data_IF_832774152494
#
_entry.id   IF_832774152494
#
_cell.length_a   1.000
_cell.length_b   1.000
_cell.length_c   1.000
_cell.angle_alpha   90.00
_cell.angle_beta   90.00
_cell.angle_gamma   90.00
#
_symmetry.space_group_name_H-M   'P 1'
#
loop_
_entity.id
_entity.type
_entity.pdbx_description
1 polymer ?
#
# COMPACT_ATOMS: atom_id res chain seq x y z
N UNK A 1 -26.59 9.70 -1.80
CA UNK A 1 -27.14 9.24 -1.47
C UNK A 1 -26.61 8.44 0.01
N UNK A 2 -27.53 8.54 0.76
CA UNK A 2 -27.07 7.85 2.10
C UNK A 2 -27.37 6.28 2.19
N UNK A 3 -25.99 5.30 2.58
CA UNK A 3 -25.90 4.49 2.66
C UNK A 3 -25.73 3.61 4.22
N UNK A 4 -25.87 2.58 4.64
CA UNK A 4 -25.72 1.97 6.03
C UNK A 4 -24.82 1.06 6.05
N UNK A 5 -23.76 0.96 7.07
CA UNK A 5 -22.82 -0.12 7.23
C UNK A 5 -22.84 -0.01 8.77
N UNK A 6 -22.36 -1.52 9.60
CA UNK A 6 -22.26 -1.80 10.69
C UNK A 6 -20.73 -1.02 11.63
N UNK A 7 -20.07 -0.77 10.36
CA UNK A 7 -18.58 -0.47 10.86
C UNK A 7 -17.85 0.30 9.40
N UNK A 8 -17.58 1.84 9.63
CA UNK A 8 -16.92 2.86 8.37
C UNK A 8 -15.26 3.17 9.03
N UNK A 9 -15.10 2.72 8.68
CA UNK A 9 -13.24 2.70 8.50
C UNK A 9 -12.86 3.89 7.82
N UNK A 10 -12.22 5.54 8.87
CA UNK A 10 -12.07 6.40 7.65
C UNK A 10 -10.47 5.97 7.87
N UNK A 11 -9.65 6.26 6.76
CA UNK A 11 -8.41 5.97 6.27
C UNK A 11 -7.92 4.68 5.86
N UNK A 12 -7.36 4.18 4.73
CA UNK A 12 -6.51 3.24 4.26
C UNK A 12 -5.67 2.95 4.11
N UNK A 13 -5.07 2.92 5.07
CA UNK A 13 -3.65 2.74 6.07
C UNK A 13 -3.56 1.44 6.34
N UNK A 14 -1.99 1.16 6.48
CA UNK A 14 -2.03 -0.03 7.34
C UNK A 14 -3.59 -0.89 8.51
N UNK A 15 -3.78 0.75 9.47
CA UNK A 15 -4.66 0.41 10.43
C UNK A 15 -5.88 0.13 9.80
N UNK A 16 -6.02 0.65 8.65
CA UNK A 16 -7.46 1.28 8.44
C UNK A 16 -7.96 -0.06 7.92
N UNK A 17 -7.23 -0.96 6.15
CA UNK A 17 -7.48 -1.47 5.50
C UNK A 17 -7.87 -2.86 6.29
N UNK A 18 -6.25 -3.13 7.17
CA UNK A 18 -6.59 -4.44 7.93
C UNK A 18 -7.86 -4.75 8.83
N UNK A 19 -8.43 -3.35 9.93
CA UNK A 19 -9.48 -3.36 10.50
C UNK A 19 -10.83 -3.61 9.82
N UNK A 20 -10.71 -3.05 8.32
CA UNK A 20 -11.85 -2.98 7.33
C UNK A 20 -11.80 -4.44 6.50
N UNK A 21 -10.92 -5.06 6.47
CA UNK A 21 -10.83 -6.80 6.24
C UNK A 21 -11.44 -7.71 7.35
N UNK A 22 -11.14 -7.33 8.31
CA UNK A 22 -10.89 -8.13 9.78
C UNK A 22 -11.87 -7.85 10.00
N UNK A 23 -13.00 -6.65 9.90
CA UNK A 23 -14.48 -6.66 10.17
C UNK A 23 -15.24 -7.33 9.42
N UNK A 24 -14.93 -7.21 7.83
CA UNK A 24 -15.96 -7.43 7.01
C UNK A 24 -15.58 -9.54 6.92
N UNK A 25 -14.51 -10.44 7.28
CA UNK A 25 -14.48 -11.73 7.81
C UNK A 25 -15.10 -11.71 8.78
N UNK A 26 -15.52 -10.86 9.79
CA UNK A 26 -16.28 -11.05 11.02
C UNK A 26 -17.80 -11.30 10.51
N UNK A 27 -18.25 -10.92 9.50
CA UNK A 27 -19.76 -10.74 9.18
C UNK A 27 -20.48 -9.27 8.94
N UNK A 28 -19.46 -7.85 9.33
CA UNK A 28 -20.15 -6.57 9.63
C UNK A 28 -19.89 -6.62 8.09
N UNK A 29 -20.82 -5.74 7.84
CA UNK A 29 -21.49 -4.97 6.53
C UNK A 29 -20.05 -3.62 6.82
N UNK A 30 -18.93 -3.45 5.77
CA UNK A 30 -17.86 -2.51 6.47
C UNK A 30 -18.03 -1.77 4.96
N UNK A 31 -17.44 -0.21 5.29
CA UNK A 31 -17.05 -0.01 4.28
C UNK A 31 -15.51 1.36 4.69
N UNK A 32 -14.81 1.11 3.95
CA UNK A 32 -13.47 1.73 4.22
C UNK A 32 -13.65 3.67 3.03
N UNK A 33 -13.35 4.54 4.23
CA UNK A 33 -13.07 5.65 3.92
C UNK A 33 -11.93 5.70 2.94
N UNK A 34 -11.42 6.31 2.07
CA UNK A 34 -9.60 6.77 1.90
C UNK A 34 -9.66 8.08 0.69
N UNK A 35 -8.64 9.07 0.95
CA UNK A 35 -8.67 10.14 0.63
C UNK A 35 -7.77 10.31 -0.75
N UNK A 36 -6.80 9.48 -0.86
CA UNK A 36 -6.05 8.99 -1.30
C UNK A 36 -6.60 8.73 -3.16
N UNK A 37 -5.56 8.44 -3.93
CA UNK A 37 -6.23 7.61 -5.17
C UNK A 37 -6.38 5.75 -5.05
N UNK A 38 -5.29 6.03 -4.36
CA UNK A 38 -4.96 4.37 -3.92
C UNK A 38 -5.15 4.10 -2.32
N UNK A 39 -5.04 2.31 -1.90
CA UNK A 39 -5.50 1.93 -1.03
C UNK A 39 -3.61 2.14 -0.14
N UNK A 40 -3.23 1.53 1.16
CA UNK A 40 -2.38 1.32 1.87
C UNK A 40 -1.94 2.02 2.72
N UNK A 41 -2.15 3.64 2.51
CA UNK A 41 -1.69 4.80 3.41
C UNK A 41 -0.55 5.41 2.38
N UNK A 42 0.46 5.92 3.74
CA UNK A 42 1.86 6.22 3.43
C UNK A 42 2.75 5.42 3.09
N UNK A 43 2.19 4.48 3.94
CA UNK A 43 3.17 2.65 4.21
C UNK A 43 3.11 2.53 2.86
N UNK A 44 2.11 2.28 2.18
CA UNK A 44 2.34 1.49 1.04
C UNK A 44 2.90 2.26 -0.41
N UNK A 45 2.70 3.33 -0.21
CA UNK A 45 2.65 4.58 -1.90
C UNK A 45 4.02 5.49 -1.12
N UNK A 46 4.40 5.77 -0.15
CA UNK A 46 5.41 6.63 0.18
C UNK A 46 6.56 6.22 1.13
N UNK A 47 6.16 5.51 2.16
CA UNK A 47 7.14 5.20 3.15
C UNK A 47 7.68 3.42 3.08
N UNK A 48 7.10 2.24 3.60
CA UNK A 48 7.73 1.09 3.79
C UNK A 48 8.27 0.23 2.42
N UNK A 49 7.21 0.30 2.02
CA UNK A 49 7.04 -0.30 0.26
C UNK A 49 8.41 0.31 -0.53
N UNK A 50 8.46 1.57 -1.03
CA UNK A 50 9.14 1.93 -1.65
C UNK A 50 10.88 1.80 -1.13
N UNK A 51 10.44 2.82 -0.06
CA UNK A 51 12.31 2.92 1.09
C UNK A 51 12.65 1.45 0.77
N UNK A 52 11.85 0.24 1.36
CA UNK A 52 12.90 -0.77 1.30
C UNK A 52 12.73 -1.81 0.00
N UNK A 53 12.22 -1.50 -1.13
CA UNK A 53 12.46 -1.34 -2.47
C UNK A 53 13.63 -1.36 -3.04
N UNK A 54 13.76 0.53 -2.40
CA UNK A 54 15.02 1.10 -2.90
C UNK A 54 16.70 0.51 -1.95
N UNK A 55 16.11 0.38 -0.82
CA UNK A 55 16.95 -0.16 0.22
C UNK A 55 18.02 -1.30 -0.46
N UNK A 56 16.79 -2.42 -0.73
CA UNK A 56 17.54 -3.98 -1.55
C UNK A 56 18.06 -3.56 -2.19
N UNK A 57 17.89 -2.80 -3.11
CA UNK A 57 18.53 -2.47 -4.73
C UNK A 57 19.65 -2.19 -4.65
N UNK A 58 20.32 -0.97 -3.35
CA UNK A 58 20.97 -0.09 -3.13
C UNK A 58 21.90 -1.01 -2.67
N UNK A 59 21.62 -2.01 -1.56
CA UNK A 59 22.25 -2.64 -1.01
C UNK A 59 22.89 -3.92 -1.82
N UNK A 60 21.81 -4.77 -2.79
CA UNK A 60 22.71 -5.48 -3.75
C UNK A 60 23.82 -5.03 -4.42
N UNK A 61 23.41 -3.75 -5.33
CA UNK A 61 24.67 -3.00 -5.95
C UNK A 61 26.17 -2.79 -5.05
N UNK A 62 25.85 -2.42 -3.95
CA UNK A 62 26.84 -2.06 -2.78
C UNK A 62 27.79 -3.85 -2.71
N UNK A 63 27.02 -4.25 -2.70
CA UNK A 63 27.80 -5.63 -2.63
C UNK A 63 28.32 -6.27 -3.62
N UNK A 64 27.73 -6.04 -4.93
CA UNK A 64 28.14 -6.70 -6.10
C UNK A 64 29.30 -6.05 -6.55
N UNK A 65 29.51 -4.27 -6.00
CA UNK A 65 30.47 -3.84 -6.49
C UNK A 65 32.19 -4.00 -5.53
N UNK A 66 31.69 -4.20 -4.23
CA UNK A 66 32.40 -4.27 -2.78
C UNK A 66 32.75 -5.63 -2.64
N UNK A 67 32.09 -6.48 -2.60
CA UNK A 67 32.31 -7.94 -1.83
C UNK A 67 32.04 -9.16 -3.09
N UNK A 68 31.68 -8.88 -3.92
CA UNK A 68 31.35 -10.30 -4.90
C UNK A 68 32.80 -10.80 -5.36
N UNK A 69 34.17 -9.90 -5.48
CA UNK A 69 35.21 -10.69 -5.66
C UNK A 69 35.77 -11.29 -4.22
N UNK A 70 35.71 -10.85 -3.54
CA UNK A 70 36.21 -11.65 -1.86
C UNK A 70 35.41 -12.94 -1.81
N UNK A 71 34.27 -12.93 -2.50
CA UNK A 71 33.02 -14.27 -2.61
C UNK A 71 33.64 -14.90 -3.72
N UNK A 72 34.43 -15.04 -4.78
CA UNK A 72 34.88 -15.52 -5.86
C UNK A 72 34.11 -15.36 -7.08
N UNK A 73 33.11 -14.36 -6.97
CA UNK A 73 32.27 -13.88 -7.80
C UNK A 73 32.61 -12.99 -8.81
N UNK A 74 33.17 -13.43 -10.12
CA UNK A 74 33.94 -12.13 -10.97
C UNK A 74 32.87 -11.35 -11.88
N UNK A 75 32.86 -9.96 -11.50
CA UNK A 75 31.90 -9.86 -12.67
C UNK A 75 32.88 -8.28 -13.42
N UNK A 76 32.45 -8.24 -14.60
CA UNK A 76 33.59 -7.19 -15.38
C UNK A 76 33.18 -6.05 -15.16
N UNK A 77 32.17 -5.31 -15.23
CA UNK A 77 31.25 -4.01 -15.00
C UNK A 77 30.05 -4.39 -14.25
N UNK A 78 29.67 -3.33 -13.68
CA UNK A 78 28.15 -3.43 -12.80
C UNK A 78 28.27 -1.98 -13.04
N UNK A 79 26.87 -1.60 -13.47
CA UNK A 79 26.80 -0.40 -13.84
C UNK A 79 25.06 -0.17 -13.21
N UNK A 80 24.82 0.94 -12.46
CA UNK A 80 23.68 1.42 -12.17
C UNK A 80 22.67 2.36 -13.40
N UNK A 81 21.92 1.09 -13.30
CA UNK A 81 20.48 2.12 -14.36
C UNK A 81 19.50 2.35 -13.19
N UNK A 82 19.53 4.40 -13.06
CA UNK A 82 18.82 4.34 -11.97
C UNK A 82 17.15 4.15 -12.22
N UNK A 83 16.76 4.86 -14.01
CA UNK A 83 15.24 4.54 -14.34
C UNK A 83 14.72 3.67 -14.14
N UNK A 84 15.66 2.30 -14.34
CA UNK A 84 14.58 0.88 -14.10
C UNK A 84 14.95 0.44 -12.42
N UNK A 85 15.93 0.92 -11.69
CA UNK A 85 15.36 0.59 -10.47
C UNK A 85 14.33 1.20 -9.32
N UNK A 86 13.99 2.88 -9.80
CA UNK A 86 12.83 3.17 -10.41
C UNK A 86 11.62 2.80 -10.51
N UNK A 87 11.67 2.37 -11.55
CA UNK A 87 10.53 1.73 -12.10
C UNK A 87 10.38 0.47 -11.28
N UNK A 88 11.24 -0.91 -10.87
CA UNK A 88 10.98 -1.80 -10.16
C UNK A 88 10.39 -1.25 -8.90
N UNK A 89 11.15 0.04 -7.89
CA UNK A 89 10.44 0.53 -7.09
C UNK A 89 8.59 0.42 -7.18
N UNK A 90 7.79 1.51 -8.63
CA UNK A 90 6.76 1.87 -8.68
C UNK A 90 5.91 0.49 -8.74
N UNK A 91 6.51 -0.69 -9.58
CA UNK A 91 6.00 -1.85 -9.60
C UNK A 91 5.33 -2.37 -8.50
N UNK A 92 6.47 -2.49 -7.04
CA UNK A 92 6.34 -3.21 -6.05
C UNK A 92 5.41 -2.26 -5.34
N UNK A 93 4.80 -1.29 -5.40
CA UNK A 93 3.99 -0.21 -4.94
C UNK A 93 2.93 -0.18 -5.48
N UNK A 94 3.26 -0.64 -7.03
CA UNK A 94 1.60 -0.65 -7.98
C UNK A 94 1.26 -2.37 -7.27
N UNK A 95 1.61 -3.04 -7.18
CA UNK A 95 1.42 -4.81 -6.92
C UNK A 95 0.64 -4.89 -5.49
N UNK A 96 0.99 -3.94 -4.85
CA UNK A 96 0.86 -4.03 -3.18
C UNK A 96 -0.24 -3.19 -3.19
N UNK A 97 -0.37 -1.83 -3.64
CA UNK A 97 -1.77 -1.31 -3.51
C UNK A 97 -3.17 -1.95 -4.39
N UNK A 98 -2.73 -2.61 -4.87
CA UNK A 98 -3.71 -3.50 -6.12
C UNK A 98 -4.13 -4.69 -5.32
N UNK A 99 -2.88 -5.43 -4.67
CA UNK A 99 -3.48 -6.62 -3.79
C UNK A 99 -4.53 -5.95 -2.59
N UNK A 100 -4.16 -5.26 -1.86
CA UNK A 100 -5.09 -4.41 -1.06
C UNK A 100 -6.89 -3.96 -1.61
N UNK A 101 -6.59 -3.48 -3.03
CA UNK A 101 -7.52 -3.24 -3.46
C UNK A 101 -8.25 -5.06 -3.85
N UNK A 102 -8.22 -5.87 -4.00
CA UNK A 102 -8.45 -7.55 -4.46
C UNK A 102 -8.90 -7.56 -3.37
N UNK A 103 -8.36 -7.35 -1.90
CA UNK A 103 -8.63 -8.07 -0.65
C UNK A 103 -10.40 -7.20 -0.79
N UNK A 104 -10.24 -6.27 -0.74
CA UNK A 104 -11.46 -5.40 -0.23
C UNK A 104 -12.74 -5.96 -1.11
N UNK A 105 -12.32 -6.10 -2.49
CA UNK A 105 -13.59 -6.62 -3.48
C UNK A 105 -14.00 -8.10 -3.13
N UNK A 106 -12.90 -9.01 -2.40
CA UNK A 106 -13.16 -10.06 -1.76
C UNK A 106 -13.81 -10.64 -0.56
N UNK A 107 -13.57 -9.35 0.05
CA UNK A 107 -14.61 -9.73 1.08
C UNK A 107 -15.56 -8.56 1.10
N UNK A 108 -15.96 -7.78 0.03
CA UNK A 108 -16.98 -7.08 -0.25
C UNK A 108 -16.97 -6.10 0.54
N UNK A 109 -16.04 -5.42 0.86
CA UNK A 109 -15.74 -3.86 1.38
C UNK A 109 -15.95 -3.03 -0.02
N UNK A 110 -16.82 -2.20 1.20
CA UNK A 110 -17.78 -0.42 0.30
C UNK A 110 -16.59 0.36 0.11
N UNK A 111 -15.56 0.32 -0.92
CA UNK A 111 -14.53 0.97 -0.83
C UNK A 111 -14.93 2.72 -1.49
N UNK A 112 -15.32 3.65 -0.09
CA UNK A 112 -15.58 5.09 -0.77
C UNK A 112 -14.03 5.80 -0.68
N UNK A 113 -14.32 6.62 -1.72
CA UNK A 113 -13.10 7.69 -2.27
C UNK A 113 -13.10 9.22 -1.71
N UNK A 114 -12.59 9.74 -1.01
CA UNK A 114 -12.72 11.12 -0.77
C UNK A 114 -12.93 11.34 0.90
N UNK A 115 -12.41 12.88 1.43
CA UNK A 115 -11.84 12.68 2.80
C UNK A 115 -13.50 12.45 3.57
N UNK A 116 -13.23 11.23 4.67
CA UNK A 116 -14.10 10.85 5.34
C UNK A 116 -14.22 11.40 6.44
N UNK A 117 -15.09 12.28 7.41
CA UNK A 117 -15.27 13.23 8.54
C UNK A 117 -16.79 12.35 8.95
N UNK A 118 -16.31 12.37 10.53
CA UNK A 118 -17.63 12.47 11.53
C UNK A 118 -18.87 13.47 11.59
N UNK A 119 -19.50 13.92 11.60
CA UNK A 119 -20.61 14.83 11.10
C UNK A 119 -21.41 14.97 12.03
N UNK A 120 -21.69 13.73 12.47
CA UNK A 120 -22.92 13.69 14.02
C UNK A 120 -22.72 12.21 14.15
N UNK A 121 -23.03 11.46 15.20
CA UNK A 121 -23.47 10.24 16.32
C UNK A 121 -24.06 9.63 15.32
N UNK A 122 -23.07 8.17 14.91
CA UNK A 122 -23.33 7.14 14.05
C UNK A 122 -23.44 8.18 12.37
N UNK A 123 -23.20 9.36 11.88
CA UNK A 123 -22.79 9.34 10.55
C UNK A 123 -21.57 9.82 10.62
N UNK A 124 -21.05 8.89 9.32
CA UNK A 124 -19.98 9.89 8.61
C UNK A 124 -20.31 10.51 7.26
N UNK A 125 -19.82 11.64 7.01
CA UNK A 125 -19.71 12.11 5.63
C UNK A 125 -18.53 12.08 4.95
N UNK A 126 -18.98 11.84 3.42
CA UNK A 126 -17.47 11.59 2.84
C UNK A 126 -17.81 12.59 1.43
N UNK A 127 -16.88 13.27 1.29
CA UNK A 127 -16.45 15.11 0.11
C UNK A 127 -15.58 14.60 -0.10
N UNK A 128 -15.29 14.68 -1.75
CA UNK A 128 -14.91 14.35 -3.16
C UNK A 128 -13.15 15.72 -2.64
#
# INVERSE_FOLDING_TARGET
MQKSFDVVVIGGGPGGYVCAIRSAQLGFKTACVESRSTLGGVCLNEGCIPSKSLLNSSEIYHKARKEFNGLGIETKSIKLNLSKMMNNKNKSVLTLTKGVEYLFKKNKITYLKGNGFISSQNIVTVVD
#
